data_IF_396157376659
#
_entry.id   IF_396157376659
#
_cell.length_a   1.000
_cell.length_b   1.000
_cell.length_c   1.000
_cell.angle_alpha   90.00
_cell.angle_beta   90.00
_cell.angle_gamma   90.00
#
_symmetry.space_group_name_H-M   'P 1'
#
loop_
_entity.id
_entity.type
_entity.pdbx_description
1 polymer ?
#
# COMPACT_ATOMS: atom_id res chain seq x y z
N UNK A 1 20.78 3.71 -6.61
CA UNK A 1 20.29 5.42 -6.43
C UNK A 1 21.33 5.51 -5.39
N UNK A 2 22.07 6.61 -5.46
CA UNK A 2 23.29 7.27 -4.26
C UNK A 2 22.94 8.38 -4.10
N UNK A 3 23.39 9.02 -3.24
CA UNK A 3 23.19 10.27 -1.87
C UNK A 3 21.20 9.74 -1.03
N UNK A 4 21.20 11.47 -1.53
CA UNK A 4 19.58 11.59 -0.73
C UNK A 4 18.51 10.64 -0.58
N UNK A 5 18.24 10.42 -2.39
CA UNK A 5 17.41 9.28 -3.04
C UNK A 5 18.30 7.59 -2.26
N UNK A 6 19.11 7.56 -2.18
CA UNK A 6 19.46 5.65 -2.08
C UNK A 6 19.09 6.01 -0.23
N UNK A 7 19.36 6.92 0.22
CA UNK A 7 18.59 7.32 1.85
C UNK A 7 17.33 6.93 2.67
N UNK A 8 16.90 7.69 1.10
CA UNK A 8 15.50 7.17 1.42
C UNK A 8 14.36 6.11 1.22
N UNK A 9 15.07 5.58 0.26
CA UNK A 9 14.43 4.11 0.00
C UNK A 9 15.24 3.17 0.92
N UNK A 10 15.79 3.08 1.59
CA UNK A 10 16.40 1.99 2.57
C UNK A 10 15.45 2.56 3.87
N UNK A 11 14.88 3.43 4.10
CA UNK A 11 13.70 3.89 5.21
C UNK A 11 12.35 3.20 4.83
N UNK A 12 12.06 3.54 3.29
CA UNK A 12 10.70 2.94 3.16
C UNK A 12 10.38 1.81 2.12
N UNK A 13 11.50 1.21 1.97
CA UNK A 13 11.63 -0.17 1.42
C UNK A 13 10.86 -1.19 2.42
N UNK A 14 11.06 -1.05 3.93
CA UNK A 14 10.37 -2.11 4.73
C UNK A 14 8.96 -2.26 3.85
N UNK A 15 8.33 -0.63 4.20
CA UNK A 15 7.11 -0.33 3.90
C UNK A 15 6.33 -0.94 2.61
N UNK A 16 7.27 -1.01 1.61
CA UNK A 16 7.07 -1.03 0.03
C UNK A 16 6.83 -2.84 0.33
N UNK A 17 7.87 -3.66 0.82
CA UNK A 17 7.56 -4.69 0.55
C UNK A 17 5.95 -5.20 1.25
N UNK A 18 5.90 -4.76 2.73
CA UNK A 18 4.29 -5.38 3.30
C UNK A 18 3.56 -4.89 2.38
N UNK A 19 3.50 -3.93 1.90
CA UNK A 19 2.33 -3.46 0.86
C UNK A 19 1.99 -4.32 -0.76
N UNK A 20 3.42 -4.45 -1.43
CA UNK A 20 3.84 -6.20 -2.15
C UNK A 20 2.84 -7.08 -1.66
N UNK A 21 3.55 -7.71 -0.52
CA UNK A 21 3.28 -9.15 -0.16
C UNK A 21 1.66 -9.01 0.41
N UNK A 22 0.80 -7.65 1.01
CA UNK A 22 -0.08 -7.78 1.54
C UNK A 22 -1.53 -7.40 0.03
N UNK A 23 -1.35 -6.76 -1.01
CA UNK A 23 -1.71 -6.57 -2.62
C UNK A 23 -1.56 -7.93 -2.66
N UNK A 24 -0.40 -8.91 -3.20
CA UNK A 24 -0.55 -10.40 -3.63
C UNK A 24 -1.22 -11.50 -2.90
N UNK A 25 -1.13 -10.84 -1.17
CA UNK A 25 -1.85 -12.13 -0.77
C UNK A 25 -3.61 -11.73 -0.79
N UNK A 26 -3.78 -10.54 -1.39
CA UNK A 26 -5.23 -10.18 -1.45
C UNK A 26 -6.16 -10.81 -2.55
N UNK A 27 -5.11 -11.14 -3.82
CA UNK A 27 -5.16 -11.62 -5.10
C UNK A 27 -5.17 -12.97 -5.20
N UNK A 28 -4.45 -13.18 -4.63
CA UNK A 28 -3.59 -15.05 -4.65
C UNK A 28 -4.76 -15.91 -3.77
N UNK A 29 -5.68 -15.67 -3.18
CA UNK A 29 -6.16 -16.21 -2.03
C UNK A 29 -7.62 -16.54 -2.35
N UNK A 30 -8.26 -18.23 -2.31
CA UNK A 30 -9.50 -18.46 -2.82
C UNK A 30 -10.70 -18.11 -1.73
N UNK A 31 -9.84 -17.44 -0.32
CA UNK A 31 -10.95 -16.63 0.57
C UNK A 31 -10.28 -16.34 1.51
N UNK A 32 -10.65 -15.21 2.14
CA UNK A 32 -9.45 -14.43 3.33
C UNK A 32 -10.47 -14.53 4.47
N UNK A 33 -9.65 -15.12 5.67
CA UNK A 33 -10.53 -15.61 6.79
C UNK A 33 -10.34 -13.84 8.05
N UNK A 34 -10.73 -13.87 8.97
CA UNK A 34 -10.28 -12.64 9.54
C UNK A 34 -9.27 -12.74 10.25
N UNK A 35 -8.15 -13.63 10.78
CA UNK A 35 -7.28 -13.63 11.36
C UNK A 35 -6.12 -13.41 10.54
N UNK A 36 -5.87 -13.64 9.06
CA UNK A 36 -5.29 -12.96 7.83
C UNK A 36 -5.78 -11.70 7.74
N UNK A 37 -7.09 -11.17 7.45
CA UNK A 37 -6.73 -10.15 7.39
C UNK A 37 -6.56 -9.26 8.67
N UNK A 38 -6.64 -9.20 9.86
CA UNK A 38 -6.16 -8.84 10.69
C UNK A 38 -4.70 -8.65 11.16
N UNK A 39 -4.04 -9.94 10.34
CA UNK A 39 -2.63 -9.88 10.29
C UNK A 39 -1.93 -8.47 9.22
N UNK A 40 -2.66 -8.68 8.26
CA UNK A 40 -2.47 -7.84 6.65
C UNK A 40 -2.89 -6.41 7.27
N UNK A 41 -3.73 -6.05 8.22
CA UNK A 41 -4.08 -4.98 8.91
C UNK A 41 -3.21 -4.31 9.74
N UNK A 42 -2.54 -5.12 10.38
CA UNK A 42 -1.52 -4.64 11.69
C UNK A 42 0.41 -4.59 10.84
N UNK A 43 0.34 -5.18 9.55
CA UNK A 43 1.77 -5.09 8.82
C UNK A 43 1.01 -3.74 8.13
N UNK A 44 0.15 -3.69 7.54
CA UNK A 44 0.15 -2.31 6.49
C UNK A 44 -0.20 -0.59 7.64
N UNK A 45 -0.35 -1.29 8.52
CA UNK A 45 -0.56 -0.09 9.82
C UNK A 45 0.64 0.78 10.13
N UNK A 46 1.32 -0.99 9.54
CA UNK A 46 3.28 -0.28 10.41
C UNK A 46 3.95 0.41 9.26
N UNK A 47 3.72 -0.38 8.05
CA UNK A 47 4.02 0.01 6.65
C UNK A 47 3.56 1.55 6.55
N UNK A 48 2.58 2.43 7.49
CA UNK A 48 2.07 3.38 7.33
C UNK A 48 2.48 4.37 7.93
N UNK A 49 2.80 3.81 9.13
CA UNK A 49 4.01 4.37 10.21
C UNK A 49 5.47 4.71 9.28
N UNK A 50 5.69 3.91 9.07
CA UNK A 50 7.05 4.04 8.14
C UNK A 50 6.81 5.25 7.10
N UNK A 51 5.88 5.33 6.65
CA UNK A 51 5.77 6.30 5.33
C UNK A 51 5.87 7.66 5.94
N UNK A 52 4.70 7.35 7.21
CA UNK A 52 4.35 9.24 7.59
C UNK A 52 5.75 9.73 8.34
N UNK A 53 6.33 8.78 9.26
CA UNK A 53 7.65 8.94 9.53
C UNK A 53 8.95 9.90 8.36
N UNK A 54 8.71 9.30 7.36
CA UNK A 54 9.79 9.33 6.45
C UNK A 54 9.71 10.91 6.01
N UNK A 55 11.00 11.19 5.77
CA UNK A 55 11.47 12.95 5.26
C UNK A 55 12.10 12.74 3.93
N UNK A 56 10.97 12.72 2.90
CA UNK A 56 11.63 12.88 1.84
C UNK A 56 12.26 14.08 1.20
N UNK A 57 13.17 14.20 0.65
CA UNK A 57 13.33 15.31 0.08
C UNK A 57 12.81 16.16 -0.97
N UNK A 58 13.10 17.00 -1.30
CA UNK A 58 11.72 18.12 -2.41
C UNK A 58 11.48 17.28 -3.83
N UNK A 59 12.76 16.53 -4.47
CA UNK A 59 12.91 15.87 -5.65
C UNK A 59 12.18 14.53 -5.74
N UNK A 60 11.51 14.08 -4.01
CA UNK A 60 10.93 12.71 -3.58
C UNK A 60 9.49 12.84 -3.54
N UNK A 61 8.91 13.98 -3.30
CA UNK A 61 7.71 14.54 -2.40
C UNK A 61 6.38 13.66 -3.21
N UNK A 62 6.64 13.99 -4.73
CA UNK A 62 5.72 13.77 -5.51
C UNK A 62 5.43 12.02 -5.28
N UNK A 63 6.34 11.09 -5.59
CA UNK A 63 6.52 9.48 -5.53
C UNK A 63 6.42 9.49 -4.06
N UNK A 64 6.70 10.22 -3.36
CA UNK A 64 6.61 9.79 -1.36
C UNK A 64 5.08 9.89 -1.39
N UNK A 65 4.38 10.95 -1.74
CA UNK A 65 2.92 10.97 -1.55
C UNK A 65 1.71 10.06 -2.13
N UNK A 66 2.65 9.42 -3.78
CA UNK A 66 1.57 8.15 -4.39
C UNK A 66 2.00 7.01 -3.27
N UNK A 67 3.07 6.72 -2.87
CA UNK A 67 3.07 5.56 -1.99
C UNK A 67 2.35 5.50 -0.68
N UNK A 68 2.56 6.74 -0.19
CA UNK A 68 1.58 7.30 1.26
C UNK A 68 0.19 6.48 0.22
N UNK A 69 -0.48 7.05 -0.43
CA UNK A 69 -1.67 7.27 -0.97
C UNK A 69 -2.49 5.76 -1.74
N UNK A 70 -0.88 5.37 -1.95
CA UNK A 70 -1.33 3.55 -2.38
C UNK A 70 -1.62 2.77 -0.77
N UNK A 71 -0.63 2.77 -0.09
CA UNK A 71 -0.37 2.50 1.61
C UNK A 71 -1.84 2.17 2.41
N UNK A 72 -2.65 3.99 2.14
CA UNK A 72 -4.22 3.83 2.00
C UNK A 72 -4.95 3.21 1.49
N UNK A 73 -5.02 3.44 0.31
CA UNK A 73 -5.79 2.30 -1.12
C UNK A 73 -5.41 0.89 -0.18
N UNK A 74 -4.51 0.42 0.10
CA UNK A 74 -4.76 -1.21 0.95
C UNK A 74 -4.92 -1.52 2.09
N UNK A 75 -5.04 -0.28 3.08
CA UNK A 75 -5.35 -0.12 4.41
C UNK A 75 -7.17 -0.03 4.05
N UNK A 76 -7.68 0.60 3.29
CA UNK A 76 -9.17 0.82 3.33
C UNK A 76 -9.63 -0.69 2.45
N UNK A 77 -9.06 -1.26 1.51
CA UNK A 77 -9.47 -2.09 1.24
C UNK A 77 -9.11 -3.59 2.19
N UNK A 78 -8.71 -3.53 3.07
CA UNK A 78 -8.11 -4.46 4.02
C UNK A 78 -9.68 -4.22 5.06
N UNK A 79 -9.92 -2.91 5.22
CA UNK A 79 -11.07 -2.94 6.32
C UNK A 79 -12.60 -2.89 5.45
N UNK A 80 -12.44 -2.91 4.23
CA UNK A 80 -13.96 -3.27 3.56
C UNK A 80 -13.98 -4.71 3.45
N UNK A 81 -13.19 -5.82 2.98
CA UNK A 81 -12.88 -6.90 3.15
C UNK A 81 -13.45 -7.58 4.41
N UNK A 82 -12.67 -7.02 5.75
CA UNK A 82 -13.33 -7.29 6.91
C UNK A 82 -14.90 -7.06 7.26
N UNK A 83 -15.12 -6.01 6.63
CA UNK A 83 -16.75 -5.64 6.77
C UNK A 83 -17.76 -6.93 6.12
N UNK A 84 -16.85 -7.20 4.61
CA UNK A 84 -17.75 -7.67 3.98
C UNK A 84 -18.05 -9.48 4.37
N UNK A 85 -16.81 -9.67 5.78
CA UNK A 85 -17.03 -11.28 6.03
C UNK A 85 -17.91 -11.01 6.69
N UNK A 86 -17.83 -10.00 7.90
CA UNK A 86 -18.95 -9.54 9.08
C UNK A 86 -19.89 -9.62 8.89
N UNK A 87 -20.91 -8.59 7.53
CA UNK A 87 -21.96 -8.54 7.39
C UNK A 87 -22.62 -9.02 6.31
N UNK A 88 -21.72 -9.74 5.40
CA UNK A 88 -22.44 -10.12 3.83
C UNK A 88 -22.64 -9.24 2.88
N UNK A 89 -22.12 -7.89 3.38
CA UNK A 89 -22.73 -6.79 2.19
C UNK A 89 -21.34 -6.33 1.18
N UNK A 90 -22.51 -6.82 -0.27
CA UNK A 90 -21.75 -6.51 -1.20
C UNK A 90 -20.80 -5.48 -1.86
N UNK A 91 -21.98 -4.11 -0.61
CA UNK A 91 -20.86 -2.34 -0.83
C UNK A 91 -19.63 -3.03 -0.49
N UNK A 92 -19.55 -3.19 0.70
CA UNK A 92 -18.56 -3.24 1.34
C UNK A 92 -17.30 -4.32 0.27
N UNK A 93 -17.74 -5.25 -0.22
CA UNK A 93 -16.86 -5.94 -1.53
C UNK A 93 -16.51 -5.29 -2.55
N UNK A 94 -17.48 -4.39 -3.12
CA UNK A 94 -17.24 -3.56 -4.08
C UNK A 94 -16.60 -2.74 -3.90
N UNK A 95 -16.70 -1.65 -2.78
CA UNK A 95 -15.64 -1.02 -2.13
C UNK A 95 -14.11 -1.30 -1.91
N UNK A 96 -14.19 -2.42 -1.60
CA UNK A 96 -12.66 -2.88 -1.71
C UNK A 96 -11.94 -3.43 -2.85
N UNK A 97 -12.60 -3.64 -3.79
CA UNK A 97 -12.34 -3.92 -5.29
C UNK A 97 -12.12 -2.59 -5.91
N UNK A 98 -13.06 -1.35 -5.41
CA UNK A 98 -12.44 -0.10 -6.25
C UNK A 98 -10.94 0.58 -5.50
N UNK A 99 -11.03 0.34 -4.05
CA UNK A 99 -9.57 0.52 -3.41
C UNK A 99 -8.57 -0.29 -4.02
N UNK A 100 -8.73 -1.73 -4.30
CA UNK A 100 -7.76 -2.17 -4.92
C UNK A 100 -7.50 -1.29 -6.39
N UNK A 101 -7.93 -1.04 -7.38
CA UNK A 101 -8.08 -0.70 -8.41
C UNK A 101 -7.47 1.67 -8.08
N UNK A 102 -7.47 1.32 -7.16
CA UNK A 102 -6.90 3.13 -6.85
C UNK A 102 -5.66 2.60 -6.73
N UNK A 103 -5.31 2.09 -5.26
CA UNK A 103 -3.92 1.23 -5.12
C UNK A 103 -2.77 1.19 -6.23
N UNK A 104 -3.43 0.21 -7.49
CA UNK A 104 -2.54 0.29 -8.53
C UNK A 104 -2.51 0.87 -9.47
N UNK A 105 -3.14 2.21 -9.44
CA UNK A 105 -3.15 3.37 -10.04
C UNK A 105 -1.79 4.36 -9.41
N UNK A 106 -2.29 4.67 -8.01
CA UNK A 106 -1.07 4.82 -6.90
C UNK A 106 0.18 4.45 -7.24
N UNK A 107 0.23 3.19 -7.06
CA UNK A 107 1.29 2.36 -7.20
C UNK A 107 2.13 1.98 -8.54
N UNK A 108 1.46 2.46 -9.60
CA UNK A 108 1.98 2.64 -11.16
C UNK A 108 2.86 4.17 -11.23
N UNK A 109 1.69 4.99 -10.47
CA UNK A 109 2.34 6.35 -10.32
C UNK A 109 3.85 6.40 -9.82
N UNK A 110 3.89 6.16 -8.33
CA UNK A 110 5.17 5.78 -7.77
C UNK A 110 6.15 5.11 -8.28
N UNK A 111 5.98 4.05 -9.21
CA UNK A 111 6.72 3.08 -9.84
C UNK A 111 7.23 3.72 -11.29
N UNK A 112 6.56 4.61 -12.23
CA UNK A 112 6.55 5.17 -13.22
C UNK A 112 7.91 6.47 -12.81
N UNK A 113 7.77 6.81 -11.54
CA UNK A 113 8.60 8.33 -11.02
C UNK A 113 9.83 7.50 -10.39
N UNK A 114 9.98 6.47 -9.86
CA UNK A 114 11.43 5.54 -9.45
C UNK A 114 11.71 5.79 -10.66
N UNK A 115 11.42 5.35 -12.01
CA UNK A 115 12.02 4.84 -13.44
C UNK A 115 12.78 6.10 -14.28
N UNK A 116 11.83 7.25 -14.20
CA UNK A 116 12.10 8.65 -14.25
C UNK A 116 13.35 8.85 -13.87
N UNK A 117 13.61 8.80 -11.90
CA UNK A 117 14.80 9.35 -11.41
C UNK A 117 15.74 8.18 -12.00
N UNK A 118 15.78 7.10 -12.39
CA UNK A 118 16.83 6.21 -12.72
C UNK A 118 17.60 6.81 -14.80
N UNK A 119 17.01 7.13 -15.15
CA UNK A 119 17.38 8.07 -16.51
C UNK A 119 18.14 9.33 -15.97
#
# INVERSE_FOLDING_TARGET
>A
LEGAAGAYFSVVQPAIVVMEDTFAHILSTNGLDQAQLAKMQSSVQAAQATLSEASPGNDLVTLHNDLQAACSKLKNTIDALKQFIETGDDRSRFAGESQLIEFTSYYQAFTSSIRALLK
#
